data_IF_176372509636
#
_entry.id   IF_176372509636
#
_cell.length_a   1.000
_cell.length_b   1.000
_cell.length_c   1.000
_cell.angle_alpha   90.00
_cell.angle_beta   90.00
_cell.angle_gamma   90.00
#
_symmetry.space_group_name_H-M   'P 1'
#
loop_
_entity.id
_entity.type
_entity.pdbx_description
1 polymer ?
#
# COMPACT_ATOMS: atom_id res chain seq x y z
N UNK A 1 -11.84 -17.75 -4.85
CA UNK A 1 -11.95 -16.52 -4.04
C UNK A 1 -10.50 -16.45 -3.68
N UNK A 2 -10.13 -14.70 -3.26
CA UNK A 2 -8.44 -14.59 -3.00
C UNK A 2 -9.09 -13.85 -1.17
N UNK A 3 -8.13 -14.55 -0.56
CA UNK A 3 -8.30 -14.47 0.78
C UNK A 3 -7.43 -14.14 1.15
N UNK A 4 -6.44 -12.89 0.52
CA UNK A 4 -5.16 -11.99 0.96
C UNK A 4 -4.57 -11.73 -0.57
N UNK A 5 -4.45 -10.23 -0.40
CA UNK A 5 -3.33 -9.96 -1.12
C UNK A 5 -1.89 -9.00 -0.91
N UNK A 6 -1.04 -9.14 -1.41
CA UNK A 6 0.23 -8.56 -1.14
C UNK A 6 0.05 -6.80 -2.27
N UNK A 7 -0.25 -5.80 -1.88
CA UNK A 7 0.04 -4.69 -2.66
C UNK A 7 1.32 -3.87 -2.54
N UNK A 8 1.79 -3.81 -3.56
CA UNK A 8 3.19 -3.42 -3.78
C UNK A 8 3.05 -1.72 -3.96
N UNK A 9 3.47 -0.86 -2.97
CA UNK A 9 4.11 0.14 -2.70
C UNK A 9 5.16 0.57 -3.98
N UNK A 10 4.69 0.29 -5.25
CA UNK A 10 6.14 0.43 -6.29
C UNK A 10 6.69 2.22 -6.49
N UNK A 11 7.38 2.66 -6.61
CA UNK A 11 7.77 4.03 -7.22
C UNK A 11 8.72 3.80 -8.27
N UNK A 12 8.63 4.37 -9.63
CA UNK A 12 10.20 4.71 -10.37
C UNK A 12 11.20 4.64 -9.46
N UNK A 13 12.12 4.23 -10.36
CA UNK A 13 13.82 4.79 -10.15
C UNK A 13 14.00 6.11 -10.65
N UNK A 14 13.13 7.29 -11.02
CA UNK A 14 14.10 8.35 -11.96
C UNK A 14 13.45 9.06 -10.28
N UNK A 15 12.52 8.98 -9.74
CA UNK A 15 12.27 9.53 -8.33
C UNK A 15 13.49 9.08 -7.28
N UNK A 16 14.75 7.99 -7.69
CA UNK A 16 15.86 7.92 -6.70
C UNK A 16 16.45 9.26 -6.51
N UNK A 17 17.02 9.61 -4.82
CA UNK A 17 17.61 10.97 -5.05
C UNK A 17 16.95 11.91 -5.02
N UNK A 18 15.79 11.95 -5.19
CA UNK A 18 14.43 13.10 -5.33
C UNK A 18 13.58 12.81 -4.19
N UNK A 19 12.43 12.76 -4.64
CA UNK A 19 11.23 12.60 -3.91
C UNK A 19 10.54 11.15 -3.89
N UNK A 20 11.52 9.65 -4.06
CA UNK A 20 11.20 8.49 -3.99
C UNK A 20 10.63 8.38 -2.26
N UNK A 21 11.08 8.73 -1.52
CA UNK A 21 10.92 8.53 0.01
C UNK A 21 8.99 9.16 0.12
N UNK A 22 8.68 10.34 -0.37
CA UNK A 22 7.67 10.73 -0.49
C UNK A 22 6.74 9.89 -1.09
N UNK A 23 7.19 9.98 -2.40
CA UNK A 23 6.08 8.91 -3.38
C UNK A 23 6.09 7.48 -2.70
N UNK A 24 6.94 7.08 -1.79
CA UNK A 24 6.57 5.28 -1.16
C UNK A 24 5.35 5.64 -0.19
N UNK A 25 5.67 7.27 0.33
CA UNK A 25 4.75 6.90 1.45
C UNK A 25 3.34 7.23 1.36
N UNK A 26 3.22 8.21 0.08
CA UNK A 26 1.65 8.23 -0.39
C UNK A 26 1.58 6.92 -0.90
N UNK A 27 2.39 5.84 -1.58
CA UNK A 27 1.70 4.65 -1.92
C UNK A 27 1.45 3.83 -0.89
N UNK A 28 2.11 3.80 0.25
CA UNK A 28 1.65 2.98 1.44
C UNK A 28 0.29 3.58 1.86
N UNK A 29 0.14 5.41 1.74
CA UNK A 29 -1.17 5.99 2.25
C UNK A 29 -2.68 5.67 1.52
N UNK A 30 -2.30 5.22 0.45
CA UNK A 30 -3.19 4.59 -1.03
C UNK A 30 -4.10 3.71 -0.26
N UNK A 31 -2.94 2.43 -0.36
CA UNK A 31 -3.70 1.14 0.07
C UNK A 31 -4.25 1.38 1.61
N UNK A 32 -3.90 1.92 2.31
CA UNK A 32 -4.43 2.25 3.62
C UNK A 32 -5.96 2.78 3.54
N UNK A 33 -6.19 3.61 2.69
CA UNK A 33 -7.14 4.43 2.51
C UNK A 33 -7.99 3.38 2.07
N UNK A 34 -7.58 2.88 0.48
CA UNK A 34 -8.18 1.44 0.29
C UNK A 34 -8.99 0.40 1.19
N UNK A 35 -8.32 0.22 2.07
CA UNK A 35 -8.72 -1.10 3.22
C UNK A 35 -9.51 -0.14 4.00
N UNK A 36 -9.59 1.07 4.12
CA UNK A 36 -11.02 1.76 5.61
C UNK A 36 -11.63 1.98 4.50
N UNK A 37 -11.47 2.51 3.22
CA UNK A 37 -12.59 2.79 2.50
C UNK A 37 -13.65 1.56 2.06
N UNK A 38 -13.24 0.56 1.87
CA UNK A 38 -13.93 -0.81 1.94
C UNK A 38 -13.80 -2.02 3.11
N UNK A 39 -14.07 -1.69 4.06
CA UNK A 39 -13.79 -2.29 5.24
C UNK A 39 -14.55 -3.23 5.42
N UNK A 40 -15.86 -3.24 4.86
CA UNK A 40 -16.31 -4.70 4.56
C UNK A 40 -16.51 -6.05 3.91
N UNK A 41 -14.77 -5.97 3.28
CA UNK A 41 -14.47 -7.10 1.86
C UNK A 41 -12.57 -6.42 2.31
N UNK A 42 -12.46 -6.12 2.97
CA UNK A 42 -10.72 -5.56 2.99
C UNK A 42 -10.70 -5.28 4.41
N UNK A 43 -9.25 -6.15 4.91
CA UNK A 43 -8.96 -5.38 6.69
C UNK A 43 -7.55 -5.67 6.13
N UNK A 44 -6.49 -4.52 7.16
CA UNK A 44 -5.15 -3.44 6.93
C UNK A 44 -4.79 -5.39 8.14
N UNK A 45 -3.69 -6.01 7.40
CA UNK A 45 -3.15 -6.98 8.34
C UNK A 45 -1.43 -6.57 8.30
N UNK A 46 -0.71 -6.33 9.23
CA UNK A 46 0.68 -6.73 9.12
C UNK A 46 1.79 -7.65 9.46
N UNK A 47 1.13 -8.52 10.07
CA UNK A 47 1.65 -9.92 10.62
C UNK A 47 0.61 -11.34 10.22
N UNK A 48 1.03 -12.26 10.28
CA UNK A 48 0.86 -13.73 9.78
C UNK A 48 0.23 -14.38 10.99
N UNK A 49 -0.01 -13.75 12.39
CA UNK A 49 -0.81 -14.69 13.15
C UNK A 49 -2.36 -14.18 14.19
#
# INVERSE_FOLDING_TARGET
MVGCQLWSAYVPCNAQHLDAVQLTLEQIDVVRRLTEKYSHTLEWVTDAR
#
